data_IF_881464000966
#
_entry.id   IF_881464000966
#
_cell.length_a   1.000
_cell.length_b   1.000
_cell.length_c   1.000
_cell.angle_alpha   90.00
_cell.angle_beta   90.00
_cell.angle_gamma   90.00
#
_symmetry.space_group_name_H-M   'P 1'
#
loop_
_entity.id
_entity.type
_entity.pdbx_description
1 polymer ?
#
# COMPACT_ATOMS: atom_id res chain seq x y z
N UNK A 1 15.94 -1.21 16.42
CA UNK A 1 14.73 -1.30 17.58
C UNK A 1 13.95 -2.34 17.08
N UNK A 2 13.18 -3.37 17.98
CA UNK A 2 12.40 -4.50 16.99
C UNK A 2 12.33 -5.31 16.53
N UNK A 3 12.08 -6.91 16.71
CA UNK A 3 12.36 -8.14 16.00
C UNK A 3 12.82 -8.47 14.63
N UNK A 4 14.02 -7.27 14.65
CA UNK A 4 14.97 -7.47 13.18
C UNK A 4 16.04 -8.48 13.24
N UNK A 5 16.12 -8.56 15.07
CA UNK A 5 17.35 -9.86 14.91
C UNK A 5 17.15 -11.40 14.85
N UNK A 6 16.19 -11.85 15.08
CA UNK A 6 15.54 -13.13 14.83
C UNK A 6 14.96 -13.57 13.64
N UNK A 7 15.37 -14.07 12.48
CA UNK A 7 15.09 -14.65 11.65
C UNK A 7 13.96 -15.57 11.62
N UNK A 8 14.18 -16.42 12.67
CA UNK A 8 12.87 -17.47 13.13
C UNK A 8 11.76 -16.70 13.36
N UNK A 9 11.76 -16.07 14.21
CA UNK A 9 10.77 -15.06 14.80
C UNK A 9 10.28 -14.32 13.77
N UNK A 10 10.94 -13.92 12.61
CA UNK A 10 10.31 -12.73 11.90
C UNK A 10 9.47 -13.95 10.70
N UNK A 11 10.09 -15.15 10.54
CA UNK A 11 9.79 -15.80 9.77
C UNK A 11 7.96 -16.35 9.80
N UNK A 12 8.48 -16.89 11.07
CA UNK A 12 7.14 -17.31 11.90
C UNK A 12 6.24 -16.66 11.85
N UNK A 13 6.13 -14.79 12.62
CA UNK A 13 5.03 -14.27 12.55
C UNK A 13 4.98 -13.65 10.53
N UNK A 14 5.75 -13.53 9.31
CA UNK A 14 4.96 -13.44 8.33
C UNK A 14 4.07 -14.68 7.79
N UNK A 15 4.54 -16.03 8.20
CA UNK A 15 3.62 -17.39 8.30
C UNK A 15 2.38 -16.87 8.67
N UNK A 16 2.50 -16.55 10.16
CA UNK A 16 1.01 -16.49 11.00
C UNK A 16 0.29 -15.40 10.47
N UNK A 17 0.64 -14.58 9.76
CA UNK A 17 0.09 -13.12 9.50
C UNK A 17 -0.69 -13.19 7.70
N UNK A 18 0.33 -14.38 6.97
CA UNK A 18 -0.51 -14.72 5.39
C UNK A 18 -1.69 -15.44 6.54
N UNK A 19 -1.24 -16.63 7.57
CA UNK A 19 -2.24 -18.00 7.84
C UNK A 19 -3.52 -16.99 8.01
N UNK A 20 -3.25 -15.75 8.90
CA UNK A 20 -4.88 -15.42 9.36
C UNK A 20 -5.06 -14.47 7.80
N UNK A 21 -4.30 -14.08 7.37
CA UNK A 21 -5.14 -13.03 6.01
C UNK A 21 -5.77 -14.03 4.93
N UNK A 22 -5.19 -15.57 4.96
CA UNK A 22 -5.37 -16.28 4.06
C UNK A 22 -6.88 -17.10 4.01
N UNK A 23 -7.24 -17.78 5.65
CA UNK A 23 -8.29 -17.98 6.30
C UNK A 23 -9.76 -17.44 6.53
N UNK A 24 -9.17 -16.19 6.01
CA UNK A 24 -10.64 -14.80 6.03
C UNK A 24 -11.69 -15.04 4.25
N UNK A 25 -12.43 -15.31 4.65
CA UNK A 25 -13.47 -15.44 3.63
C UNK A 25 -14.07 -14.03 3.31
N UNK A 26 -13.73 -13.15 3.64
CA UNK A 26 -14.37 -11.90 3.84
C UNK A 26 -13.04 -10.74 3.18
N UNK A 27 -13.63 -9.37 2.52
CA UNK A 27 -12.88 -8.55 2.13
C UNK A 27 -12.21 -8.10 3.49
N UNK A 28 -10.72 -8.00 2.88
CA UNK A 28 -9.61 -8.08 4.52
C UNK A 28 -8.43 -6.69 3.95
N UNK A 29 -8.77 -5.94 4.67
CA UNK A 29 -7.26 -4.96 4.93
C UNK A 29 -6.38 -5.42 6.38
N UNK A 30 -5.40 -5.53 5.99
CA UNK A 30 -3.83 -5.66 6.62
C UNK A 30 -3.45 -4.32 6.86
N UNK A 31 -3.35 -3.65 7.90
CA UNK A 31 -2.45 -2.44 8.58
C UNK A 31 -1.74 -3.17 9.85
N UNK A 32 -0.24 -2.80 9.34
CA UNK A 32 0.62 -3.08 10.76
C UNK A 32 2.23 -3.14 9.99
N UNK A 33 2.48 -3.17 11.10
CA UNK A 33 4.13 -2.99 11.18
C UNK A 33 4.68 -4.32 11.56
N UNK A 34 5.30 -4.67 10.13
CA UNK A 34 6.13 -6.16 10.08
C UNK A 34 7.45 -6.11 9.22
N UNK A 35 8.92 -6.23 9.88
CA UNK A 35 9.87 -5.83 10.00
C UNK A 35 10.76 -6.65 8.48
N UNK A 36 10.54 -6.54 7.65
CA UNK A 36 10.60 -6.73 6.79
C UNK A 36 10.66 -5.73 5.46
N UNK A 37 11.86 -5.81 4.45
CA UNK A 37 12.01 -5.17 3.69
C UNK A 37 11.42 -5.62 2.37
N UNK A 38 10.85 -4.52 1.42
CA UNK A 38 10.59 -4.99 0.33
C UNK A 38 11.01 -6.28 -0.37
N UNK A 39 10.32 -6.94 -1.25
CA UNK A 39 11.01 -8.14 -2.32
C UNK A 39 11.63 -9.54 -1.51
N UNK A 40 12.13 -8.79 -0.36
CA UNK A 40 12.23 -9.99 0.69
C UNK A 40 11.72 -11.36 1.12
N UNK A 41 12.31 -12.50 1.92
CA UNK A 41 11.26 -13.73 2.17
C UNK A 41 10.27 -12.98 3.06
N UNK A 42 10.49 -12.69 4.11
CA UNK A 42 8.89 -11.96 4.83
C UNK A 42 7.85 -11.46 3.95
N UNK A 43 8.45 -10.47 3.00
CA UNK A 43 7.64 -9.61 2.47
C UNK A 43 6.72 -10.98 1.06
N UNK A 44 7.42 -12.01 0.60
CA UNK A 44 6.41 -12.47 -0.36
C UNK A 44 6.39 -13.55 0.31
N UNK A 45 6.77 -13.86 1.57
CA UNK A 45 5.15 -14.46 2.08
C UNK A 45 4.13 -13.79 2.42
N UNK A 46 4.13 -12.49 2.75
CA UNK A 46 2.90 -11.59 3.21
C UNK A 46 2.04 -11.30 1.94
N UNK A 47 2.92 -11.19 0.87
CA UNK A 47 1.82 -10.95 -0.37
C UNK A 47 1.75 -11.66 -1.16
N UNK A 48 2.01 -13.29 -0.47
CA UNK A 48 1.55 -14.37 -1.57
C UNK A 48 0.28 -14.96 -2.10
N UNK A 49 -0.63 -14.15 -0.74
CA UNK A 49 -1.92 -14.47 -0.99
C UNK A 49 -2.87 -12.94 -0.58
N UNK A 50 -2.27 -11.98 -0.43
CA UNK A 50 -3.09 -10.62 -0.16
C UNK A 50 -1.71 -9.88 -1.15
N UNK A 51 -2.33 -8.76 -1.88
CA UNK A 51 -1.83 -7.98 -2.43
C UNK A 51 -1.56 -6.58 -1.64
N UNK A 52 -0.17 -6.13 -2.02
CA UNK A 52 0.21 -4.87 -1.64
C UNK A 52 -0.49 -3.75 -2.48
N UNK A 53 -0.55 -2.70 -1.53
CA UNK A 53 -1.24 -1.51 -1.91
C UNK A 53 -0.31 -0.86 -3.22
N UNK A 54 0.95 -0.95 -3.03
CA UNK A 54 1.83 -0.37 -3.97
C UNK A 54 3.12 -1.27 -3.90
N UNK A 55 3.09 -1.83 -4.75
CA UNK A 55 4.23 -2.51 -4.85
C UNK A 55 5.77 -2.23 -5.50
N UNK A 56 5.32 -1.41 -6.10
CA UNK A 56 6.37 -0.15 -6.62
C UNK A 56 7.56 0.46 -5.51
N UNK A 57 6.67 0.52 -4.83
CA UNK A 57 7.47 1.42 -3.81
C UNK A 57 8.57 0.43 -2.94
N UNK A 58 9.85 0.87 -3.23
CA UNK A 58 10.83 -0.41 -2.80
C UNK A 58 11.54 0.55 -1.63
N UNK A 59 11.34 1.35 -0.90
CA UNK A 59 11.73 2.39 -0.01
C UNK A 59 10.27 2.13 1.33
N UNK A 60 9.25 1.52 0.96
CA UNK A 60 8.86 1.16 2.30
C UNK A 60 8.83 0.11 3.20
N UNK A 61 9.37 0.15 3.82
CA UNK A 61 9.98 -0.79 5.29
C UNK A 61 9.28 -0.64 6.14
N UNK A 62 8.87 -1.75 6.80
CA UNK A 62 7.91 -2.45 7.93
C UNK A 62 6.98 -1.98 8.09
N UNK A 63 6.19 -0.82 6.89
CA UNK A 63 4.75 -0.59 7.24
C UNK A 63 3.84 -0.40 6.04
N UNK A 64 2.95 -1.65 5.94
CA UNK A 64 2.10 -2.07 5.00
C UNK A 64 0.83 -1.92 5.04
N UNK A 65 0.25 -1.67 4.21
CA UNK A 65 -1.16 -1.74 3.63
C UNK A 65 -1.17 -2.85 2.68
N UNK A 66 -1.90 -4.06 2.77
CA UNK A 66 -2.02 -5.35 2.13
C UNK A 66 -3.45 -5.29 2.12
N UNK A 67 -4.27 -6.23 1.29
CA UNK A 67 -5.63 -5.92 1.01
C UNK A 67 -5.83 -7.79 0.51
N UNK A 68 -6.92 -8.04 0.42
CA UNK A 68 -7.61 -9.22 -0.23
C UNK A 68 -8.97 -8.91 -0.20
N UNK A 69 -9.62 -9.40 -1.77
CA UNK A 69 -10.71 -9.44 -1.76
C UNK A 69 -11.59 -8.12 -1.93
N UNK A 70 -10.68 -6.79 -2.43
CA UNK A 70 -11.29 -5.94 -2.48
C UNK A 70 -10.48 -4.91 -3.82
N UNK A 71 -10.92 -3.75 -4.25
CA UNK A 71 -10.38 -3.17 -5.54
C UNK A 71 -9.93 -1.65 -4.88
N UNK A 72 -8.95 -1.95 -5.55
CA UNK A 72 -8.02 -0.58 -4.55
C UNK A 72 -8.31 0.28 -5.92
N UNK A 73 -8.46 1.82 -5.34
CA UNK A 73 -8.90 2.81 -6.07
C UNK A 73 -8.16 4.31 -5.86
N UNK A 74 -7.53 4.27 -4.66
CA UNK A 74 -6.37 5.40 -4.24
C UNK A 74 -5.26 5.09 -2.88
N UNK A 75 -4.27 5.61 -3.32
CA UNK A 75 -3.54 5.32 -2.16
C UNK A 75 -2.63 6.67 -1.95
N UNK A 76 -2.22 7.19 -0.99
CA UNK A 76 -1.45 8.56 -0.62
C UNK A 76 -0.23 8.01 0.73
N UNK A 77 0.89 8.64 0.60
CA UNK A 77 1.87 8.50 1.34
C UNK A 77 2.37 10.01 1.82
N UNK A 78 2.29 10.20 3.03
CA UNK A 78 2.91 10.81 3.95
C UNK A 78 4.82 10.61 4.62
N UNK A 79 5.27 11.36 4.11
CA UNK A 79 6.78 10.78 4.82
C UNK A 79 7.06 11.38 6.04
N UNK A 80 8.02 10.84 6.60
CA UNK A 80 8.37 11.23 7.82
C UNK A 80 9.56 12.05 7.55
N UNK A 81 10.57 12.40 8.88
CA UNK A 81 11.23 12.75 8.92
C UNK A 81 12.13 12.00 9.39
N UNK A 82 13.30 11.88 10.60
CA UNK A 82 14.53 10.81 11.02
C UNK A 82 14.21 9.39 11.16
N UNK A 83 13.19 8.79 11.52
CA UNK A 83 12.87 8.00 12.16
C UNK A 83 11.26 7.09 11.05
N UNK A 84 12.20 5.87 10.72
CA UNK A 84 10.96 5.11 9.73
C UNK A 84 9.89 4.55 10.29
N UNK A 85 9.87 4.76 11.36
CA UNK A 85 8.20 4.36 12.27
C UNK A 85 7.08 5.66 12.31
N UNK A 86 6.91 6.79 11.75
CA UNK A 86 6.30 7.69 12.05
C UNK A 86 5.39 8.41 10.41
N UNK A 87 5.36 7.12 9.64
CA UNK A 87 4.40 7.23 8.30
C UNK A 87 3.23 7.81 8.21
N UNK A 88 2.12 8.40 7.46
CA UNK A 88 1.01 8.48 7.35
C UNK A 88 0.77 7.86 5.73
N UNK A 89 -0.06 6.85 5.82
CA UNK A 89 -0.67 5.99 4.86
C UNK A 89 -2.26 5.98 4.66
N UNK A 90 -2.78 6.19 3.54
CA UNK A 90 -3.79 6.72 3.59
C UNK A 90 -4.52 5.64 2.05
N UNK A 91 -5.55 4.50 2.59
CA UNK A 91 -5.64 3.72 1.25
C UNK A 91 -7.28 3.84 1.06
N UNK A 92 -7.89 3.81 -0.20
CA UNK A 92 -9.26 3.68 -0.45
C UNK A 92 -9.38 2.66 -1.73
N UNK A 93 -10.55 1.79 -0.79
CA UNK A 93 -11.38 0.45 -1.36
C UNK A 93 -12.33 0.74 -1.85
N UNK A 94 -12.93 0.10 -2.64
CA UNK A 94 -14.14 -0.86 -2.93
C UNK A 94 -14.47 -1.81 -2.41
N UNK A 95 -15.16 -2.39 -2.16
CA UNK A 95 -16.25 -3.49 -1.91
C UNK A 95 -16.88 -3.78 -3.38
N UNK A 96 -16.74 -5.03 -3.47
CA UNK A 96 -16.88 -5.47 -4.95
C UNK A 96 -18.40 -5.65 -4.53
N UNK A 97 -19.27 -5.67 -5.53
CA UNK A 97 -20.50 -6.21 -5.40
C UNK A 97 -21.35 -7.29 -5.97
N UNK A 98 -20.31 -7.91 -7.07
CA UNK A 98 -20.29 -9.35 -7.14
C UNK A 98 -18.66 -10.52 -7.09
N UNK A 99 -18.98 -11.57 -7.05
CA UNK A 99 -17.60 -12.16 -6.80
C UNK A 99 -16.86 -12.51 -8.03
N UNK A 100 -17.07 -11.99 -9.02
CA UNK A 100 -16.70 -12.19 -10.36
C UNK A 100 -15.94 -10.66 -11.16
N UNK A 101 -15.48 -9.90 -9.74
CA UNK A 101 -14.84 -8.83 -9.63
C UNK A 101 -13.46 -8.84 -10.17
N UNK A 102 -12.55 -7.48 -10.94
CA UNK A 102 -11.47 -7.93 -11.34
C UNK A 102 -10.94 -6.37 -10.57
N UNK A 103 -9.76 -6.40 -10.11
CA UNK A 103 -8.76 -4.93 -9.32
C UNK A 103 -8.29 -4.11 -10.55
N UNK A 104 -8.33 -3.52 -10.23
CA UNK A 104 -7.59 -1.88 -10.96
C UNK A 104 -5.69 -2.12 -11.39
N UNK A 105 -6.06 -2.35 -12.47
CA UNK A 105 -4.60 -2.90 -12.89
C UNK A 105 -3.79 -1.47 -13.39
N UNK A 106 -4.46 -0.21 -13.64
CA UNK A 106 -4.03 1.07 -14.16
C UNK A 106 -3.87 2.24 -13.34
N UNK A 107 -2.29 2.19 -13.05
CA UNK A 107 -2.16 3.32 -12.03
C UNK A 107 -1.69 5.01 -13.00
N UNK A 108 -2.62 5.79 -12.08
CA UNK A 108 -2.11 7.35 -12.29
C UNK A 108 -1.84 8.09 -11.60
N UNK A 109 -1.04 9.10 -11.61
CA UNK A 109 -0.49 9.93 -10.35
C UNK A 109 -1.07 11.33 -10.69
N UNK A 110 -1.67 11.46 -12.03
CA UNK A 110 -2.15 12.99 -12.31
C UNK A 110 -3.83 13.09 -11.69
N UNK A 111 -4.49 13.55 -11.05
CA UNK A 111 -5.60 13.53 -10.88
C UNK A 111 -6.42 13.98 -11.90
N UNK A 112 -6.44 14.65 -12.62
CA UNK A 112 -7.12 15.28 -13.70
C UNK A 112 -7.37 14.05 -14.33
N UNK A 113 -6.62 12.54 -14.82
CA UNK A 113 -7.26 11.63 -15.26
C UNK A 113 -8.02 10.43 -14.75
N UNK A 114 -8.51 11.40 -13.26
CA UNK A 114 -9.37 10.21 -12.85
C UNK A 114 -11.24 10.73 -13.20
N UNK A 115 -11.60 10.46 -13.66
CA UNK A 115 -13.17 10.98 -13.77
C UNK A 115 -13.98 10.60 -12.36
N UNK A 116 -13.85 10.24 -11.47
CA UNK A 116 -14.63 9.71 -10.55
C UNK A 116 -13.51 10.59 -9.29
N UNK A 117 -14.57 11.31 -9.34
CA UNK A 117 -13.39 12.68 -7.92
C UNK A 117 -13.86 12.29 -6.58
N UNK A 118 -14.48 11.24 -6.41
CA UNK A 118 -15.20 10.66 -4.78
C UNK A 118 -13.57 10.18 -4.56
N UNK A 119 -12.81 9.58 -5.36
CA UNK A 119 -12.05 8.78 -4.97
C UNK A 119 -10.27 10.02 -4.95
N UNK A 120 -10.55 11.51 -5.29
CA UNK A 120 -9.48 12.26 -4.96
C UNK A 120 -9.29 12.34 -3.65
N UNK A 121 -7.42 12.80 -3.58
CA UNK A 121 -7.28 13.10 -2.16
C UNK A 121 -7.34 14.42 -2.18
N UNK A 122 -7.32 15.06 -1.12
CA UNK A 122 -6.98 16.44 -0.53
C UNK A 122 -5.83 16.76 -1.69
N UNK A 123 -5.94 18.28 -2.59
CA UNK A 123 -5.21 18.75 -3.03
C UNK A 123 -3.32 18.96 -1.96
N UNK A 124 -3.48 19.21 -1.00
CA UNK A 124 -2.25 19.04 -0.26
C UNK A 124 -1.39 17.90 -0.46
N UNK A 125 -2.54 16.55 -0.52
CA UNK A 125 -1.56 15.24 -1.51
C UNK A 125 -0.88 15.58 -2.55
N UNK A 126 0.05 15.41 -2.60
CA UNK A 126 0.63 15.48 -4.19
C UNK A 126 1.64 16.66 -4.43
N UNK A 127 2.03 17.57 -3.31
CA UNK A 127 3.01 18.16 -3.45
C UNK A 127 4.51 17.23 -3.32
N UNK A 128 4.69 16.91 -4.74
CA UNK A 128 5.80 15.73 -4.74
C UNK A 128 6.75 16.42 -4.51
N UNK A 129 7.39 14.93 -3.74
CA UNK A 129 9.11 15.08 -3.53
C UNK A 129 9.48 14.03 -3.99
N UNK A 130 10.59 13.89 -5.05
CA UNK A 130 11.73 12.72 -5.24
C UNK A 130 12.08 12.34 -3.85
N UNK A 131 12.21 11.12 -3.88
CA UNK A 131 13.34 10.27 -2.62
C UNK A 131 12.85 10.79 -1.14
N UNK A 132 13.76 9.79 -0.58
CA UNK A 132 13.59 9.39 0.80
C UNK A 132 13.98 11.01 1.57
N UNK A 133 14.27 11.49 2.49
CA UNK A 133 14.83 12.57 2.99
C UNK A 133 14.31 12.51 4.54
N UNK A 134 15.57 12.85 5.29
CA UNK A 134 15.56 13.41 6.32
C UNK A 134 15.30 14.78 6.84
N UNK A 135 13.51 14.67 6.54
CA UNK A 135 13.18 16.71 6.81
C UNK A 135 12.94 16.82 7.99
N UNK A 136 13.60 18.31 8.32
CA UNK A 136 12.65 18.73 9.55
C UNK A 136 11.00 19.08 9.75
N UNK A 137 10.27 18.62 8.55
CA UNK A 137 9.04 18.80 8.24
C UNK A 137 8.39 17.81 7.42
N UNK A 138 7.02 17.25 7.88
CA UNK A 138 6.39 16.42 6.73
C UNK A 138 6.70 17.01 5.43
N UNK A 139 6.89 15.98 4.68
CA UNK A 139 6.80 16.31 3.27
C UNK A 139 5.71 14.79 2.83
N UNK A 140 5.48 15.04 1.01
CA UNK A 140 4.82 13.69 0.94
C UNK A 140 6.10 12.93 0.15
N UNK A 141 5.40 11.60 0.11
CA UNK A 141 6.26 10.41 -0.43
C UNK A 141 5.75 10.08 -1.90
N UNK A 142 6.89 10.27 -2.65
CA UNK A 142 7.08 9.37 -4.14
C UNK A 142 5.77 9.95 -5.00
N UNK A 143 5.44 9.52 -6.12
CA UNK A 143 4.62 10.19 -6.82
C UNK A 143 3.53 9.66 -6.14
N UNK A 144 2.92 10.26 -5.25
CA UNK A 144 1.42 9.80 -4.39
C UNK A 144 1.15 11.19 -4.75
N UNK A 145 -0.40 11.51 -4.31
CA UNK A 145 -1.30 10.19 -4.32
C UNK A 145 -1.16 9.55 -6.06
N UNK A 146 -1.14 8.22 -5.78
CA UNK A 146 -1.91 7.32 -7.13
C UNK A 146 -2.82 7.21 -6.84
N UNK A 147 -3.87 6.81 -8.15
CA UNK A 147 -4.87 6.57 -8.44
C UNK A 147 -4.96 5.00 -9.42
N UNK A 148 -5.76 3.97 -8.94
CA UNK A 148 -6.39 3.07 -9.50
C UNK A 148 -7.39 2.68 -10.66
N UNK A 149 -7.31 2.73 -11.80
CA UNK A 149 -8.58 2.40 -12.75
C UNK A 149 -8.61 1.47 -13.16
N UNK A 150 -9.75 0.97 -13.44
CA UNK A 150 -10.05 0.02 -14.70
C UNK A 150 -9.62 -0.42 -15.50
N UNK A 151 -9.50 -1.46 -16.91
CA UNK A 151 -8.90 -1.62 -17.72
C UNK A 151 -9.49 -0.55 -18.79
N UNK A 152 -10.81 -0.54 -18.86
CA UNK A 152 -11.83 0.25 -19.79
C UNK A 152 -11.65 1.16 -19.53
N UNK A 153 -11.22 2.15 -18.48
CA UNK A 153 -11.24 3.46 -18.44
C UNK A 153 -10.16 3.77 -19.36
N UNK A 154 -8.84 3.47 -20.23
CA UNK A 154 -7.68 3.87 -21.39
C UNK A 154 -9.04 4.24 -22.35
N UNK A 155 -9.80 4.43 -22.73
CA UNK A 155 -10.51 4.50 -23.97
C UNK A 155 -11.35 5.89 -24.10
N UNK A 156 -10.81 6.60 -23.54
CA UNK A 156 -11.33 7.89 -24.47
C UNK A 156 -10.46 9.16 -24.00
#
# INVERSE_FOLDING_TARGET
>A
MGNDKDDLDRKLQAEKLRDIMHNSTNPLIFLGYVTSEPFSRDYRTLTSLAKDIDPTDRDRWCEYILYKNLIRVGYARITHAGLTDTEIQMARFKIPTSKNFADNPIVVTNPSSVTDQSVHFNSRFGSFYKGHGRFNTHRFHMDTPKYFLPQDQKTK
#
